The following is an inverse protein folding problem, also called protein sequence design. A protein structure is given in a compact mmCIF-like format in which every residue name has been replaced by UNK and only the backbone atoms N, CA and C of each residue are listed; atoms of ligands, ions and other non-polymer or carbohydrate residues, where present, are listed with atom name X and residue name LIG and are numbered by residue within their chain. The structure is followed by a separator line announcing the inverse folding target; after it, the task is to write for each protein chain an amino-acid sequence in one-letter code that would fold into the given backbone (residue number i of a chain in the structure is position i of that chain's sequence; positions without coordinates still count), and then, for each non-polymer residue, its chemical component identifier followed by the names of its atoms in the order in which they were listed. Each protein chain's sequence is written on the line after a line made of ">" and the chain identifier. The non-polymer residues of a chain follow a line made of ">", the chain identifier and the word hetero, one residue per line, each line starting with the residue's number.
data_IF_472747643171
#
_entry.id   IF_472747643171
#
_cell.length_a   1.000
_cell.length_b   1.000
_cell.length_c   1.000
_cell.angle_alpha   90.00
_cell.angle_beta   90.00
_cell.angle_gamma   90.00
#
_symmetry.space_group_name_H-M   'P 1'
#
loop_
_entity.id
_entity.type
_entity.pdbx_description
1 polymer ?
#
# COMPACT_ATOMS: atom_id res chain seq x y z
N UNK A 1 9.90 2.88 -14.52
CA UNK A 1 9.84 4.11 -14.66
C UNK A 1 8.37 4.77 -13.67
N UNK A 2 8.71 5.88 -12.73
CA UNK A 2 7.59 5.87 -11.93
C UNK A 2 6.23 6.29 -12.18
N UNK A 3 6.07 5.89 -13.30
CA UNK A 3 4.27 5.88 -14.04
C UNK A 3 4.36 6.02 -15.68
N UNK A 4 3.20 6.01 -16.06
CA UNK A 4 3.38 6.31 -17.79
C UNK A 4 2.95 7.67 -17.89
N UNK A 5 3.56 8.32 -18.77
CA UNK A 5 3.55 9.36 -20.05
C UNK A 5 2.36 9.34 -20.73
N UNK A 6 1.43 9.65 -21.50
CA UNK A 6 0.84 9.60 -22.08
C UNK A 6 0.31 10.82 -23.29
N UNK A 7 0.56 11.13 -24.57
CA UNK A 7 0.68 12.27 -25.25
C UNK A 7 -0.83 12.13 -25.58
N UNK A 8 -1.84 13.02 -25.32
CA UNK A 8 -3.28 13.03 -26.16
C UNK A 8 -3.39 13.59 -27.42
N UNK A 9 -2.52 14.04 -27.87
CA UNK A 9 -2.58 14.15 -29.74
C UNK A 9 -3.44 15.59 -30.13
N UNK A 10 -3.46 16.26 -28.44
CA UNK A 10 -4.01 17.71 -28.90
C UNK A 10 -3.79 18.96 -28.05
N UNK A 11 -2.30 18.59 -27.73
CA UNK A 11 -1.31 19.49 -27.00
C UNK A 11 -1.28 19.12 -25.50
N UNK A 12 -1.98 18.36 -24.92
CA UNK A 12 -2.32 17.67 -23.04
C UNK A 12 -1.54 16.50 -23.06
N UNK A 13 -1.23 16.31 -22.08
CA UNK A 13 -0.33 15.07 -21.60
C UNK A 13 -1.07 14.78 -20.47
N UNK A 14 -0.84 13.19 -20.31
CA UNK A 14 -1.68 12.48 -18.78
C UNK A 14 -0.38 11.93 -18.06
N UNK A 15 0.20 12.29 -16.60
CA UNK A 15 0.79 11.15 -16.20
C UNK A 15 -0.03 10.93 -15.21
N UNK A 16 0.07 9.26 -15.43
CA UNK A 16 0.27 8.13 -14.42
C UNK A 16 0.85 7.69 -13.73
N UNK A 17 0.88 8.03 -11.96
CA UNK A 17 1.73 7.22 -11.55
C UNK A 17 1.23 5.74 -11.27
N UNK A 18 2.67 5.23 -10.78
CA UNK A 18 2.64 3.79 -10.52
C UNK A 18 1.44 3.42 -9.08
N UNK A 19 0.89 2.60 -9.03
CA UNK A 19 0.71 2.49 -7.64
C UNK A 19 1.52 2.68 -6.65
N UNK A 20 1.18 2.89 -5.67
CA UNK A 20 1.79 3.08 -4.34
C UNK A 20 3.34 4.11 -4.53
N UNK A 21 3.84 4.53 -6.17
CA UNK A 21 4.58 5.73 -5.80
C UNK A 21 4.69 6.96 -5.46
N UNK A 22 4.97 7.41 -4.54
CA UNK A 22 5.10 9.53 -4.07
C UNK A 22 6.44 9.83 -4.44
N UNK A 23 6.64 11.01 -4.71
CA UNK A 23 8.06 11.77 -5.09
C UNK A 23 7.84 12.13 -5.97
N UNK A 24 9.38 12.96 -6.22
CA UNK A 24 8.71 14.52 -7.21
C UNK A 24 9.58 13.27 -8.83
N UNK A 25 8.76 14.29 -9.71
CA UNK A 25 9.30 13.72 -10.83
C UNK A 25 9.26 15.41 -12.05
N UNK A 26 9.99 14.91 -12.58
CA UNK A 26 10.52 16.03 -13.75
C UNK A 26 9.86 15.88 -14.93
N UNK A 27 9.57 16.72 -15.75
CA UNK A 27 9.40 16.41 -17.00
C UNK A 27 10.30 17.64 -18.02
N UNK A 28 11.25 17.04 -19.07
CA UNK A 28 11.68 18.48 -19.61
C UNK A 28 10.78 18.08 -20.79
N UNK A 29 10.74 19.37 -21.49
CA UNK A 29 10.24 19.53 -23.07
C UNK A 29 10.81 21.02 -24.03
N UNK A 30 10.91 20.72 -24.92
CA UNK A 30 11.73 21.90 -25.65
C UNK A 30 10.49 22.92 -26.43
N UNK A 31 10.42 23.93 -26.43
CA UNK A 31 9.58 25.10 -27.23
C UNK A 31 10.41 25.61 -28.58
N UNK A 32 9.87 25.59 -29.45
CA UNK A 32 10.38 26.10 -30.52
C UNK A 32 9.92 27.32 -31.57
N UNK A 33 9.86 28.29 -31.82
CA UNK A 33 9.43 29.22 -33.00
C UNK A 33 9.35 28.87 -34.73
N UNK A 34 10.13 27.32 -34.88
CA UNK A 34 10.68 27.15 -35.97
C UNK A 34 11.93 27.86 -36.86
N UNK A 35 12.69 28.35 -36.17
CA UNK A 35 14.23 28.63 -35.76
C UNK A 35 15.04 28.74 -34.75
N UNK A 36 14.70 29.06 -33.12
CA UNK A 36 15.55 28.87 -32.13
C UNK A 36 14.38 27.79 -31.47
N UNK A 37 14.63 27.25 -30.46
CA UNK A 37 14.62 26.25 -29.99
C UNK A 37 15.32 26.43 -28.55
N UNK A 38 14.20 26.32 -27.17
CA UNK A 38 14.72 26.28 -26.09
C UNK A 38 14.14 25.24 -25.04
N UNK A 39 15.29 24.57 -24.00
CA UNK A 39 14.48 23.87 -23.46
C UNK A 39 13.44 24.12 -21.93
N UNK A 40 12.94 23.95 -21.36
CA UNK A 40 12.34 24.01 -20.12
C UNK A 40 11.86 22.76 -19.59
N UNK A 41 11.12 23.07 -18.30
CA UNK A 41 10.66 21.90 -16.89
C UNK A 41 9.44 21.92 -16.71
N UNK A 42 9.07 21.32 -16.58
CA UNK A 42 8.17 21.49 -15.08
C UNK A 42 8.44 20.27 -14.20
N UNK A 43 8.34 20.29 -12.72
CA UNK A 43 8.14 19.76 -11.82
C UNK A 43 7.02 19.11 -11.13
N UNK A 44 6.59 18.18 -10.65
CA UNK A 44 5.75 17.56 -10.01
C UNK A 44 5.75 16.97 -9.00
N UNK A 45 5.21 16.86 -7.97
CA UNK A 45 5.42 16.28 -6.54
C UNK A 45 4.29 15.49 -5.94
N UNK A 46 4.21 14.01 -6.48
CA UNK A 46 3.17 12.81 -6.09
C UNK A 46 3.08 13.00 -4.44
N UNK A 47 2.46 13.35 -3.91
CA UNK A 47 1.96 13.17 -2.41
C UNK A 47 1.39 11.80 -2.25
N UNK A 48 2.09 11.33 -1.09
CA UNK A 48 1.50 9.69 -0.95
C UNK A 48 0.30 9.84 0.19
N UNK A 49 -0.88 8.88 -0.47
CA UNK A 49 -1.81 8.76 0.10
C UNK A 49 -1.69 7.50 0.88
N UNK A 50 -2.05 7.65 2.63
CA UNK A 50 -2.47 6.66 3.34
C UNK A 50 -2.87 5.51 3.29
N UNK A 51 -3.02 3.94 3.13
CA UNK A 51 -3.51 2.77 2.42
C UNK A 51 -3.66 1.90 3.66
N UNK A 52 -5.03 1.59 3.34
CA UNK A 52 -5.41 0.69 4.38
C UNK A 52 -4.91 -0.73 4.45
N UNK A 53 -4.51 -1.61 5.43
CA UNK A 53 -3.74 -2.79 5.80
C UNK A 53 -4.52 -3.95 5.33
N UNK A 54 -3.84 -4.75 4.62
CA UNK A 54 -4.71 -5.74 3.52
C UNK A 54 -3.89 -7.19 4.93
N UNK A 55 -4.79 -8.06 4.41
CA UNK A 55 -4.68 -9.13 5.50
C UNK A 55 -5.02 -10.72 4.53
N UNK A 56 -4.04 -12.00 4.95
CA UNK A 56 -4.93 -12.73 3.71
C UNK A 56 -6.19 -14.01 5.21
N UNK A 57 -6.20 -14.91 4.45
CA UNK A 57 -6.72 -15.97 5.21
C UNK A 57 -5.55 -16.62 6.27
N UNK A 58 -5.78 -17.39 7.57
CA UNK A 58 -5.23 -18.15 8.36
C UNK A 58 -5.98 -19.30 9.01
N UNK A 59 -4.92 -20.34 8.59
CA UNK A 59 -5.55 -21.65 9.21
C UNK A 59 -4.51 -22.61 10.53
N UNK A 60 -5.15 -22.96 11.11
CA UNK A 60 -4.64 -23.89 12.56
C UNK A 60 -5.84 -24.98 12.68
N UNK A 61 -5.63 -25.76 13.05
CA UNK A 61 -5.81 -27.34 13.68
C UNK A 61 -5.38 -27.62 15.12
N UNK A 62 -6.25 -27.69 15.80
CA UNK A 62 -6.13 -28.22 17.20
C UNK A 62 -7.28 -29.51 17.67
N UNK A 63 -6.86 -30.38 18.03
CA UNK A 63 -7.60 -31.97 18.64
C UNK A 63 -8.57 -31.13 19.33
N UNK A 64 -9.20 -32.11 19.27
CA UNK A 64 -10.95 -32.07 20.40
C UNK A 64 -10.13 -31.52 21.83
N UNK A 65 -10.64 -31.02 22.81
CA UNK A 65 -10.50 -30.45 24.43
C UNK A 65 -8.97 -30.02 24.18
N UNK A 66 -8.32 -29.49 22.98
CA UNK A 66 -7.46 -28.39 22.64
C UNK A 66 -7.58 -27.15 23.24
N UNK A 67 -6.24 -26.45 23.29
CA UNK A 67 -5.74 -24.77 23.28
C UNK A 67 -5.20 -25.09 22.46
N UNK A 68 -5.42 -23.43 22.00
CA UNK A 68 -3.95 -22.87 21.19
C UNK A 68 -4.05 -21.09 21.50
N UNK A 69 -2.44 -20.98 22.01
CA UNK A 69 -2.37 -19.67 21.82
C UNK A 69 -1.69 -18.92 20.75
N UNK A 70 -2.30 -17.94 20.02
CA UNK A 70 -2.09 -17.33 19.56
C UNK A 70 -1.32 -16.04 19.38
N UNK A 71 -0.28 -15.83 19.06
CA UNK A 71 0.87 -14.28 18.95
C UNK A 71 0.68 -13.22 18.16
N UNK A 72 0.74 -12.24 18.42
CA UNK A 72 0.66 -11.02 17.79
C UNK A 72 1.18 -11.00 16.33
N UNK A 73 2.51 -12.06 16.27
CA UNK A 73 3.26 -11.89 15.04
C UNK A 73 2.50 -13.27 13.90
N UNK A 74 1.51 -14.15 14.85
CA UNK A 74 1.28 -15.44 14.28
C UNK A 74 -0.37 -14.42 13.74
N UNK A 75 -0.96 -13.63 13.87
CA UNK A 75 -2.07 -12.89 13.82
C UNK A 75 -1.90 -12.42 12.54
N UNK A 76 -0.69 -11.57 12.41
CA UNK A 76 -0.31 -10.71 11.60
C UNK A 76 0.42 -11.54 10.71
N UNK A 77 0.76 -12.81 10.64
CA UNK A 77 1.48 -13.42 9.35
C UNK A 77 1.20 -12.92 7.92
N UNK A 78 0.09 -12.96 7.56
CA UNK A 78 -0.15 -12.73 6.52
C UNK A 78 -1.14 -10.75 6.52
N UNK A 79 -0.66 -10.18 7.44
CA UNK A 79 -0.97 -8.84 7.56
C UNK A 79 -0.06 -8.00 6.65
N UNK A 80 -0.17 -7.17 5.80
CA UNK A 80 0.72 -6.14 5.09
C UNK A 80 -0.29 -4.62 5.25
N UNK A 81 0.94 -3.61 5.67
CA UNK A 81 0.90 -2.10 5.02
C UNK A 81 1.66 -2.02 4.58
N UNK A 82 1.28 -0.76 3.11
CA UNK A 82 1.73 -0.25 1.92
C UNK A 82 3.04 0.45 2.88
N UNK A 83 2.34 1.76 3.43
CA UNK A 83 3.48 2.47 3.75
C UNK A 83 4.20 1.53 4.74
N UNK A 84 3.98 0.76 5.29
CA UNK A 84 4.94 0.03 6.46
C UNK A 84 4.73 0.35 7.80
N UNK A 85 3.37 1.01 8.29
CA UNK A 85 2.68 1.26 9.40
C UNK A 85 2.89 -0.34 10.44
N UNK A 86 3.20 0.21 11.41
CA UNK A 86 2.98 -0.69 12.73
C UNK A 86 1.63 -1.38 12.88
N UNK A 87 1.50 -2.89 12.40
CA UNK A 87 0.04 -3.23 12.70
C UNK A 87 -0.37 -3.96 14.23
N UNK A 88 -1.46 -4.06 14.59
CA UNK A 88 -1.93 -4.54 15.52
C UNK A 88 -3.41 -5.75 15.27
N UNK A 89 -3.36 -6.65 15.83
CA UNK A 89 -4.65 -7.67 15.68
C UNK A 89 -5.25 -7.70 17.01
N UNK A 90 -6.20 -7.73 16.78
CA UNK A 90 -7.26 -7.55 18.18
C UNK A 90 -9.10 -7.35 17.61
N UNK A 91 -9.88 -7.86 18.96
CA UNK A 91 -11.08 -8.26 18.85
C UNK A 91 -11.11 -9.82 17.97
N UNK A 92 -10.53 -10.13 18.75
CA UNK A 92 -10.42 -11.94 17.90
C UNK A 92 -12.06 -12.70 18.83
N UNK A 93 -12.44 -12.91 17.73
CA UNK A 93 -13.75 -13.98 17.96
C UNK A 93 -13.62 -15.13 17.59
N UNK A 94 -14.52 -15.99 18.46
CA UNK A 94 -14.88 -17.49 17.99
C UNK A 94 -15.87 -18.01 17.77
N UNK A 95 -16.27 -19.05 17.19
CA UNK A 95 -17.86 -19.31 17.46
C UNK A 95 -17.87 -20.73 17.89
N UNK A 96 -19.44 -21.00 18.19
CA UNK A 96 -19.56 -22.48 18.77
C UNK A 96 -19.36 -22.08 20.60
N UNK A 97 -18.76 -23.70 20.41
CA UNK A 97 -18.22 -23.58 22.38
C UNK A 97 -17.08 -23.25 22.34
N UNK A 98 -16.73 -22.45 21.93
CA UNK A 98 -14.86 -22.00 22.15
C UNK A 98 -15.21 -20.76 23.03
N UNK A 99 -13.97 -20.32 23.56
CA UNK A 99 -14.14 -19.07 24.05
C UNK A 99 -12.30 -18.13 23.72
N UNK A 100 -12.62 -17.19 23.88
CA UNK A 100 -11.14 -16.26 23.67
C UNK A 100 -10.88 -15.87 24.61
N UNK A 101 -9.59 -15.88 25.50
CA UNK A 101 -8.62 -14.84 26.22
C UNK A 101 -8.00 -14.32 25.24
N UNK A 102 -7.86 -13.55 25.58
CA UNK A 102 -6.83 -12.24 24.98
C UNK A 102 -5.27 -12.19 25.90
N UNK A 103 -4.47 -12.39 25.31
CA UNK A 103 -3.17 -12.24 25.65
C UNK A 103 -2.44 -10.91 26.55
N UNK A 104 -1.53 -11.09 27.39
CA UNK A 104 -1.12 -10.04 27.96
C UNK A 104 -0.86 -9.21 26.51
N UNK A 105 -0.16 -9.55 25.21
CA UNK A 105 0.53 -8.48 24.20
C UNK A 105 -0.50 -8.17 23.16
N UNK A 106 -1.94 -7.99 23.89
CA UNK A 106 -2.97 -7.46 23.29
C UNK A 106 -3.89 -8.07 21.90
N UNK A 107 -2.97 -10.04 21.45
CA UNK A 107 -3.86 -10.35 20.87
C UNK A 107 -4.65 -11.56 21.64
#
# INVERSE_FOLDING_TARGET
>A
GDGILTDNGNGTYTFAPNENFNGDVNFGFDVSDGTDTVSANIDVSVTAVDDAPVSGDLAYSIDEDGSIRLSQEQLLSQASDVEGDDLTASSLTVDGDATVVANDDGS
#
